data_IF_769751775126
#
_entry.id   IF_769751775126
#
_cell.length_a   1.000
_cell.length_b   1.000
_cell.length_c   1.000
_cell.angle_alpha   90.00
_cell.angle_beta   90.00
_cell.angle_gamma   90.00
#
_symmetry.space_group_name_H-M   'P 1'
#
loop_
_entity.id
_entity.type
_entity.pdbx_description
1 polymer ?
#
# COMPACT_ATOMS: atom_id res chain seq x y z
N UNK A 1 -8.99 36.06 -35.49
CA UNK A 1 -9.67 35.07 -36.28
C UNK A 1 -8.49 35.00 -37.45
N UNK A 2 -7.98 33.63 -37.64
CA UNK A 2 -8.19 32.26 -37.11
C UNK A 2 -6.87 31.55 -37.85
N UNK A 3 -6.63 30.31 -36.95
CA UNK A 3 -7.30 29.04 -36.95
C UNK A 3 -6.56 28.25 -35.78
N UNK A 4 -6.91 27.77 -35.45
CA UNK A 4 -6.84 27.00 -34.12
C UNK A 4 -6.19 25.71 -35.20
N UNK A 5 -4.80 25.05 -34.55
CA UNK A 5 -4.15 23.98 -35.40
C UNK A 5 -5.18 22.59 -34.96
N UNK A 6 -5.61 22.54 -35.74
CA UNK A 6 -6.28 21.59 -35.46
C UNK A 6 -5.50 19.98 -34.84
N UNK A 7 -5.14 19.31 -34.08
CA UNK A 7 -4.69 18.69 -33.70
C UNK A 7 -4.70 17.62 -34.91
N UNK A 8 -3.41 17.19 -36.08
CA UNK A 8 -3.50 16.08 -36.65
C UNK A 8 -3.79 14.72 -36.73
N UNK A 9 -4.83 13.57 -36.89
CA UNK A 9 -4.95 12.23 -36.45
C UNK A 9 -4.04 11.73 -35.91
N UNK A 10 -2.72 11.81 -36.40
CA UNK A 10 -1.84 10.99 -35.89
C UNK A 10 -1.32 11.66 -34.77
N UNK A 11 -1.80 13.10 -34.13
CA UNK A 11 -1.26 13.42 -32.88
C UNK A 11 -2.12 13.29 -31.84
N UNK A 12 -3.56 12.69 -32.38
CA UNK A 12 -4.61 12.63 -31.37
C UNK A 12 -4.20 11.46 -31.00
N UNK A 13 -4.16 10.42 -31.92
CA UNK A 13 -3.76 8.86 -31.51
C UNK A 13 -2.33 8.39 -30.96
N UNK A 14 -1.34 9.32 -31.24
CA UNK A 14 -0.62 9.43 -30.23
C UNK A 14 -0.68 10.08 -28.62
N UNK A 15 -1.51 11.11 -28.71
CA UNK A 15 -1.89 11.83 -27.45
C UNK A 15 -2.45 10.64 -26.81
N UNK A 16 -3.58 9.67 -27.35
CA UNK A 16 -4.37 9.16 -26.99
C UNK A 16 -3.67 7.37 -26.12
N UNK A 17 -2.31 7.28 -27.44
CA UNK A 17 -1.67 6.18 -26.79
C UNK A 17 -0.53 6.62 -25.70
N UNK A 18 -0.38 7.55 -25.34
CA UNK A 18 0.66 8.19 -24.06
C UNK A 18 -0.57 7.54 -22.86
N UNK A 19 -1.70 8.50 -23.13
CA UNK A 19 -2.90 8.59 -21.91
C UNK A 19 -3.29 7.24 -21.97
N UNK A 20 -3.46 6.28 -22.44
CA UNK A 20 -3.21 4.27 -22.16
C UNK A 20 -1.90 4.25 -21.49
N UNK A 21 -1.14 4.15 -22.04
CA UNK A 21 0.23 4.15 -21.67
C UNK A 21 0.31 4.24 -19.87
N UNK A 22 0.31 5.74 -19.73
CA UNK A 22 0.21 6.47 -18.70
C UNK A 22 -1.00 5.46 -17.33
N UNK A 23 -2.20 5.36 -18.02
CA UNK A 23 -3.12 4.80 -17.48
C UNK A 23 -2.94 3.68 -16.37
N UNK A 24 -1.93 2.41 -17.76
CA UNK A 24 -1.48 1.33 -17.60
C UNK A 24 -0.51 1.07 -16.37
N UNK A 25 0.32 2.33 -16.11
CA UNK A 25 1.73 2.58 -15.70
C UNK A 25 1.22 3.02 -14.14
N UNK A 26 -0.05 3.80 -14.12
CA UNK A 26 -0.12 3.87 -12.88
C UNK A 26 -1.07 3.05 -12.01
N UNK A 27 -1.90 2.09 -12.98
CA UNK A 27 -2.42 0.80 -12.00
C UNK A 27 -1.09 -0.06 -11.80
N UNK A 28 -0.06 -0.25 -12.53
CA UNK A 28 0.73 -1.26 -12.30
C UNK A 28 1.61 -0.97 -10.94
N UNK A 29 1.79 0.33 -10.94
CA UNK A 29 2.02 1.37 -10.05
C UNK A 29 1.23 0.91 -8.29
N UNK A 30 0.25 1.38 -8.10
CA UNK A 30 -1.08 1.39 -7.38
C UNK A 30 -0.71 -0.41 -6.79
N UNK A 31 -0.85 -1.57 -7.78
CA UNK A 31 -1.01 -3.13 -7.73
C UNK A 31 1.08 -3.01 -6.74
N UNK A 32 1.88 -2.72 -7.41
CA UNK A 32 3.20 -2.72 -6.60
C UNK A 32 3.39 -2.32 -5.42
N UNK A 33 2.56 -1.23 -5.27
CA UNK A 33 2.54 -0.72 -3.94
C UNK A 33 1.66 -1.65 -2.73
N UNK A 34 0.28 -1.62 -3.15
CA UNK A 34 -0.62 -2.71 -2.62
C UNK A 34 -0.08 -4.21 -1.88
N UNK A 35 1.29 -4.60 -3.32
CA UNK A 35 1.87 -6.03 -2.36
C UNK A 35 2.79 -5.54 -1.39
N UNK A 36 3.49 -4.20 -1.76
CA UNK A 36 4.51 -4.00 -0.57
C UNK A 36 3.85 -3.21 0.54
N UNK A 37 2.57 -3.22 0.53
CA UNK A 37 2.26 -3.35 2.18
C UNK A 37 1.78 -4.54 2.93
N UNK A 38 0.99 -5.10 1.41
CA UNK A 38 1.12 -6.65 2.34
C UNK A 38 2.19 -7.51 2.59
N UNK A 39 3.37 -7.24 2.42
CA UNK A 39 4.55 -7.83 2.79
C UNK A 39 5.06 -6.92 3.62
N UNK A 40 5.24 -5.66 4.04
CA UNK A 40 4.87 -5.01 5.11
C UNK A 40 4.17 -5.80 6.37
N UNK A 41 3.33 -5.88 6.28
CA UNK A 41 2.00 -6.33 7.08
C UNK A 41 2.40 -7.65 7.27
N UNK A 42 3.02 -8.70 6.88
CA UNK A 42 3.31 -9.96 7.33
C UNK A 42 4.49 -9.68 8.12
N UNK A 43 5.13 -8.75 8.09
CA UNK A 43 6.67 -8.13 8.67
C UNK A 43 5.79 -8.64 9.75
N UNK A 44 5.22 -7.36 10.37
CA UNK A 44 5.02 -6.58 11.28
C UNK A 44 3.84 -8.03 11.75
N UNK A 45 3.13 -8.98 11.77
CA UNK A 45 2.88 -9.96 12.48
C UNK A 45 3.61 -11.08 12.56
N UNK A 46 4.65 -11.30 11.95
CA UNK A 46 6.11 -11.98 12.50
C UNK A 46 6.07 -11.27 13.46
N UNK A 47 6.49 -10.08 13.79
CA UNK A 47 7.31 -9.01 14.66
C UNK A 47 6.33 -10.05 16.29
N UNK A 48 5.25 -9.02 15.84
CA UNK A 48 4.07 -9.14 17.10
C UNK A 48 4.04 -10.73 17.51
N UNK A 49 3.99 -12.09 16.70
CA UNK A 49 4.01 -12.84 17.25
C UNK A 49 5.51 -13.10 18.16
N UNK A 50 6.32 -13.01 18.15
CA UNK A 50 7.59 -12.39 18.48
C UNK A 50 7.93 -12.38 20.13
N UNK A 51 6.95 -11.24 19.52
CA UNK A 51 7.14 -10.55 20.87
C UNK A 51 5.87 -10.85 21.79
N UNK A 52 5.00 -11.38 21.49
CA UNK A 52 3.92 -11.94 22.66
C UNK A 52 4.40 -13.77 23.09
N UNK A 53 5.14 -14.15 22.13
CA UNK A 53 5.76 -15.67 22.35
C UNK A 53 6.42 -15.24 23.42
N UNK A 54 7.61 -14.25 23.71
CA UNK A 54 8.61 -13.38 24.49
C UNK A 54 7.61 -13.20 25.76
N UNK A 55 6.92 -12.40 25.92
CA UNK A 55 6.07 -11.77 26.69
C UNK A 55 5.61 -12.97 27.58
N UNK A 56 5.01 -14.22 26.98
CA UNK A 56 4.37 -15.24 27.66
C UNK A 56 5.55 -16.03 28.76
N UNK A 57 6.82 -16.34 27.91
CA UNK A 57 7.96 -17.15 28.47
C UNK A 57 8.35 -16.12 29.42
N UNK A 58 8.49 -14.78 29.35
CA UNK A 58 9.02 -13.72 30.52
C UNK A 58 7.81 -14.01 31.66
N UNK A 59 6.55 -14.06 31.73
CA UNK A 59 5.57 -13.97 32.65
C UNK A 59 5.89 -15.28 33.31
N UNK A 60 5.61 -16.31 32.36
CA UNK A 60 6.09 -17.84 33.61
C UNK A 60 7.86 -17.88 34.25
N UNK A 61 8.40 -17.31 33.69
CA UNK A 61 10.01 -17.29 34.57
C UNK A 61 10.05 -16.00 35.48
N UNK A 62 8.99 -15.16 35.70
CA UNK A 62 8.98 -14.28 36.72
C UNK A 62 10.09 -13.65 36.80
N UNK A 63 10.80 -12.97 35.27
CA UNK A 63 11.81 -12.06 34.88
C UNK A 63 11.52 -11.49 33.82
N UNK A 64 11.87 -10.15 33.75
CA UNK A 64 11.80 -8.93 33.20
C UNK A 64 10.50 -8.51 33.16
N UNK A 65 9.66 -7.43 32.16
CA UNK A 65 8.83 -6.99 32.13
C UNK A 65 7.94 -7.38 30.67
N UNK A 66 6.80 -8.42 31.42
CA UNK A 66 6.13 -8.94 30.16
C UNK A 66 4.79 -7.72 29.68
N UNK A 67 4.79 -7.06 30.14
CA UNK A 67 3.67 -5.58 29.81
C UNK A 67 4.47 -4.55 28.55
N UNK A 68 5.70 -4.46 28.79
CA UNK A 68 6.42 -3.70 27.72
C UNK A 68 6.47 -4.56 26.50
N UNK A 69 6.46 -6.09 26.72
CA UNK A 69 6.73 -6.90 25.31
C UNK A 69 5.25 -6.77 24.50
N UNK A 70 4.81 -7.45 25.22
CA UNK A 70 2.83 -7.18 25.31
C UNK A 70 2.88 -5.45 24.38
N UNK A 71 2.72 -4.76 25.06
CA UNK A 71 2.99 -3.41 23.91
C UNK A 71 3.67 -2.72 23.07
N UNK A 72 4.61 -3.96 22.33
CA UNK A 72 5.54 -3.45 21.68
C UNK A 72 5.03 -4.69 20.47
N UNK A 73 4.15 -5.76 21.07
CA UNK A 73 3.41 -6.71 20.06
C UNK A 73 2.42 -5.90 19.08
N UNK A 74 1.65 -5.29 20.27
CA UNK A 74 0.32 -4.47 20.01
C UNK A 74 0.72 -3.36 18.77
N UNK A 75 1.39 -2.59 19.32
CA UNK A 75 2.36 -1.73 18.64
C UNK A 75 2.73 -2.34 16.64
N UNK A 76 3.30 -3.22 16.84
CA UNK A 76 2.92 -4.10 15.71
C UNK A 76 1.76 -4.74 14.69
N UNK A 77 1.06 -4.84 15.61
CA UNK A 77 -0.52 -5.60 15.23
C UNK A 77 -1.35 -4.48 14.67
N UNK A 78 -0.82 -3.08 15.04
CA UNK A 78 -1.45 -1.61 14.44
C UNK A 78 -0.97 -1.08 13.47
N UNK A 79 0.62 -1.56 13.43
CA UNK A 79 1.44 -1.16 11.71
C UNK A 79 0.58 -2.71 10.82
N UNK A 80 0.86 -3.44 11.22
CA UNK A 80 0.09 -4.74 10.12
C UNK A 80 -0.92 -4.36 9.76
N UNK A 81 -2.14 -3.54 10.73
CA UNK A 81 -3.55 -3.41 10.69
C UNK A 81 -3.70 -1.98 9.54
N UNK A 82 -3.17 -1.11 9.64
CA UNK A 82 -2.78 -0.22 8.79
C UNK A 82 -2.26 -0.05 7.48
N UNK A 83 -1.36 -1.30 7.45
CA UNK A 83 -0.83 -2.01 6.12
C UNK A 83 -1.37 -2.51 5.11
N UNK A 84 -2.23 -3.37 5.99
CA UNK A 84 -3.82 -3.79 4.71
C UNK A 84 -4.36 -3.13 4.62
N UNK A 85 -4.71 -2.19 5.34
CA UNK A 85 -5.90 -1.02 5.11
C UNK A 85 -5.21 -0.61 3.97
N UNK A 86 -4.34 0.25 3.88
CA UNK A 86 -3.04 1.10 2.78
C UNK A 86 -2.88 0.12 1.48
N UNK A 87 -3.09 -1.19 1.27
CA UNK A 87 -3.14 -2.30 0.84
C UNK A 87 -4.39 -2.65 0.01
N UNK A 88 -5.20 -2.16 0.30
CA UNK A 88 -6.74 -2.54 -0.14
C UNK A 88 -7.00 -1.27 -0.63
N UNK A 89 -6.32 0.11 -0.59
CA UNK A 89 -6.55 1.57 -0.73
C UNK A 89 -5.71 1.29 -2.11
N UNK A 90 -4.57 0.89 -2.43
CA UNK A 90 -4.00 0.77 -3.15
C UNK A 90 -4.84 -0.21 -4.69
N UNK A 91 -5.27 -1.32 -3.91
CA UNK A 91 -5.62 -1.95 -5.05
C UNK A 91 -6.71 -1.69 -5.50
N UNK A 92 -8.15 -0.39 -4.69
CA UNK A 92 -8.93 0.07 -5.05
C UNK A 92 -8.76 1.14 -6.02
N UNK A 93 -7.27 1.46 -6.08
CA UNK A 93 -6.87 2.72 -7.00
C UNK A 93 -6.50 2.34 -8.15
N UNK A 94 -6.15 0.98 -8.30
CA UNK A 94 -5.99 0.16 -9.30
C UNK A 94 -6.77 -0.11 -9.86
N UNK A 95 -7.81 -0.93 -9.38
CA UNK A 95 -9.26 -0.70 -10.28
C UNK A 95 -9.92 0.32 -10.59
N UNK A 96 -10.01 1.42 -9.80
CA UNK A 96 -10.68 2.88 -10.03
C UNK A 96 -9.65 3.64 -10.40
N UNK A 97 -8.92 4.10 -11.01
CA UNK A 97 -7.73 5.07 -11.87
C UNK A 97 -8.05 6.00 -12.08
N UNK A 98 -9.91 6.44 -12.86
CA UNK A 98 -10.24 7.66 -13.22
C UNK A 98 -10.50 8.47 -11.97
N UNK A 99 -10.93 7.44 -10.98
CA UNK A 99 -11.06 8.30 -9.45
C UNK A 99 -9.78 9.38 -8.80
N UNK A 100 -8.98 8.73 -9.24
CA UNK A 100 -7.46 9.31 -8.57
C UNK A 100 -6.56 10.28 -9.63
N UNK A 101 -7.34 10.64 -10.55
CA UNK A 101 -7.33 11.81 -11.61
C UNK A 101 -8.26 13.50 -10.77
N UNK A 102 -8.22 13.50 -10.13
CA UNK A 102 -9.16 14.36 -9.51
C UNK A 102 -7.87 15.60 -8.95
N UNK A 103 -7.24 15.86 -8.83
CA UNK A 103 -6.11 16.75 -8.60
C UNK A 103 -5.59 18.30 -9.44
#
# INVERSE_FOLDING_TARGET
>A
MAAGNRASPESVDLARQHAEESLRNAKDAHHAAARRHQELARTHERTANNYQQAAMRFAQRGVDDPDQLQSQADQHWQAAHDNRLESIEDEAKADHPEQSSSG
#
